data_IF_378483425664
#
_entry.id   IF_378483425664
#
_cell.length_a   1.000
_cell.length_b   1.000
_cell.length_c   1.000
_cell.angle_alpha   90.00
_cell.angle_beta   90.00
_cell.angle_gamma   90.00
#
_symmetry.space_group_name_H-M   'P 1'
#
loop_
_entity.id
_entity.type
_entity.pdbx_description
1 polymer ?
#
# COMPACT_ATOMS: atom_id res chain seq x y z
N UNK A 1 -24.77 -9.37 -12.14
CA UNK A 1 -24.28 -8.35 -11.36
C UNK A 1 -22.81 -8.55 -11.07
N UNK A 2 -21.94 -9.67 -11.18
CA UNK A 2 -20.72 -10.31 -11.28
C UNK A 2 -19.58 -9.27 -12.62
N UNK A 3 -20.00 -8.61 -13.57
CA UNK A 3 -18.88 -7.85 -14.22
C UNK A 3 -17.89 -6.47 -14.09
N UNK A 4 -18.49 -6.41 -12.77
CA UNK A 4 -17.59 -4.81 -12.46
C UNK A 4 -16.81 -5.55 -11.36
N UNK A 5 -16.68 -6.74 -10.51
CA UNK A 5 -15.25 -7.21 -9.62
C UNK A 5 -14.10 -7.29 -10.73
N UNK A 6 -13.80 -8.40 -11.56
CA UNK A 6 -12.93 -8.68 -12.25
C UNK A 6 -12.54 -7.34 -13.39
N UNK A 7 -13.07 -6.63 -13.11
CA UNK A 7 -12.47 -5.00 -14.15
C UNK A 7 -11.30 -4.48 -12.82
N UNK A 8 -11.61 -4.51 -11.04
CA UNK A 8 -10.84 -4.49 -10.23
C UNK A 8 -9.84 -5.22 -10.25
N UNK A 9 -9.79 -6.50 -10.07
CA UNK A 9 -9.04 -7.37 -10.33
C UNK A 9 -7.69 -7.45 -11.31
N UNK A 10 -8.17 -7.28 -12.69
CA UNK A 10 -7.33 -6.37 -13.58
C UNK A 10 -6.73 -5.35 -13.66
N UNK A 11 -7.52 -4.14 -12.83
CA UNK A 11 -6.86 -3.21 -12.76
C UNK A 11 -5.51 -2.97 -11.64
N UNK A 12 -5.80 -4.30 -10.52
CA UNK A 12 -4.72 -3.44 -9.65
C UNK A 12 -3.38 -4.77 -9.92
N UNK A 13 -3.63 -6.31 -11.06
CA UNK A 13 -3.04 -6.54 -11.79
C UNK A 13 -1.98 -5.70 -13.19
N UNK A 14 -2.92 -4.76 -13.84
CA UNK A 14 -1.86 -4.00 -14.42
C UNK A 14 -1.46 -3.09 -14.07
N UNK A 15 -1.74 -2.37 -12.83
CA UNK A 15 -0.94 -1.17 -12.06
C UNK A 15 0.90 -1.91 -11.27
N UNK A 16 0.56 -3.05 -10.75
CA UNK A 16 1.49 -3.94 -10.49
C UNK A 16 2.22 -4.64 -11.54
N UNK A 17 2.31 -5.00 -12.70
CA UNK A 17 2.76 -5.83 -13.74
C UNK A 17 3.89 -4.18 -14.31
N UNK A 18 3.39 -2.93 -14.43
CA UNK A 18 3.88 -2.32 -14.65
C UNK A 18 5.34 -1.85 -13.50
N UNK A 19 5.24 -2.39 -12.73
CA UNK A 19 6.08 -2.35 -11.53
C UNK A 19 7.63 -3.05 -11.64
N UNK A 20 7.41 -4.56 -12.54
CA UNK A 20 8.37 -5.32 -12.38
C UNK A 20 9.12 -5.45 -13.66
N UNK A 21 10.17 -4.82 -14.10
CA UNK A 21 11.18 -4.82 -14.88
C UNK A 21 12.89 -4.59 -14.33
N UNK A 22 13.68 -5.53 -14.37
CA UNK A 22 14.93 -6.02 -13.77
C UNK A 22 15.86 -5.02 -12.32
N UNK A 23 15.63 -4.06 -12.63
CA UNK A 23 16.71 -2.86 -11.49
C UNK A 23 16.01 -2.66 -10.36
N UNK A 24 14.96 -2.68 -10.10
CA UNK A 24 14.04 -2.45 -9.19
C UNK A 24 13.60 -3.20 -7.60
N UNK A 25 14.59 -4.03 -7.52
CA UNK A 25 14.28 -4.92 -6.08
C UNK A 25 14.71 -4.30 -4.69
N UNK A 26 15.73 -3.21 -4.55
CA UNK A 26 16.68 -3.18 -3.46
C UNK A 26 15.74 -2.69 -2.43
N UNK A 27 14.62 -2.12 -2.97
CA UNK A 27 13.83 -0.52 -2.35
C UNK A 27 12.70 -1.09 -1.19
N UNK A 28 12.34 -2.41 -2.08
CA UNK A 28 10.98 -3.31 -1.78
C UNK A 28 11.15 -4.50 -0.42
N UNK A 29 12.47 -4.38 0.09
CA UNK A 29 12.56 -5.53 1.12
C UNK A 29 13.46 -5.33 2.29
N UNK A 30 12.20 -4.83 3.49
CA UNK A 30 12.32 -4.76 4.63
C UNK A 30 12.11 -5.59 5.81
N UNK A 31 13.69 -6.51 6.38
CA UNK A 31 13.24 -7.78 6.84
C UNK A 31 12.53 -7.69 7.94
N UNK A 32 12.19 -6.70 8.78
CA UNK A 32 12.12 -6.26 9.85
C UNK A 32 10.45 -6.38 9.51
N UNK A 33 9.53 -6.09 8.85
CA UNK A 33 8.25 -5.70 7.89
C UNK A 33 7.99 -6.98 7.46
N UNK A 34 6.29 -7.18 7.74
CA UNK A 34 5.55 -7.80 7.18
C UNK A 34 5.25 -7.88 5.84
N UNK A 35 5.62 -8.54 5.13
CA UNK A 35 5.67 -9.17 3.88
C UNK A 35 6.66 -8.61 3.07
N UNK A 36 7.60 -7.65 3.74
CA UNK A 36 8.68 -6.70 3.36
C UNK A 36 9.05 -5.53 2.98
N UNK A 37 7.35 -4.84 3.67
CA UNK A 37 6.99 -3.50 3.70
C UNK A 37 5.63 -2.59 3.73
N UNK A 38 5.06 -3.74 4.89
CA UNK A 38 3.97 -3.74 5.41
C UNK A 38 4.65 -3.39 6.78
N UNK A 39 4.17 -2.65 7.72
CA UNK A 39 4.24 -1.57 8.98
C UNK A 39 3.41 -2.30 10.06
N UNK A 40 3.56 -2.51 11.30
CA UNK A 40 3.08 -2.89 11.80
C UNK A 40 3.37 -4.74 12.56
N UNK A 41 4.08 -5.15 11.98
CA UNK A 41 4.17 -6.59 12.39
C UNK A 41 2.80 -7.33 12.24
N UNK A 42 3.22 -8.08 13.72
CA UNK A 42 1.71 -9.12 14.20
C UNK A 42 0.22 -8.19 14.09
N UNK A 43 0.22 -6.99 14.42
CA UNK A 43 -0.75 -5.67 14.19
C UNK A 43 -0.99 -5.31 13.08
N UNK A 44 -0.84 -5.85 11.95
CA UNK A 44 -0.97 -5.72 10.33
C UNK A 44 -2.54 -6.29 10.49
N UNK A 45 -3.42 -5.68 10.20
CA UNK A 45 -4.79 -5.92 10.13
C UNK A 45 -4.79 -7.55 9.24
N UNK A 46 -5.81 -8.41 10.02
CA UNK A 46 -5.66 -9.76 8.92
C UNK A 46 -6.57 -9.99 7.82
N UNK A 47 -6.32 -10.42 6.89
CA UNK A 47 -7.89 -10.40 5.55
C UNK A 47 -8.27 -11.77 5.55
N UNK A 48 -9.35 -11.97 6.06
CA UNK A 48 -10.25 -13.17 5.98
C UNK A 48 -11.43 -13.33 5.25
N UNK A 49 -11.80 -14.29 5.08
CA UNK A 49 -12.97 -14.61 3.99
C UNK A 49 -14.65 -13.63 5.15
N UNK A 50 -14.92 -13.02 4.01
CA UNK A 50 -16.34 -12.93 3.89
C UNK A 50 -16.85 -13.75 2.93
N UNK A 51 -17.71 -14.52 3.30
CA UNK A 51 -18.83 -15.48 2.78
C UNK A 51 -19.17 -15.99 1.42
N UNK A 52 -18.89 -14.94 0.58
CA UNK A 52 -19.10 -14.46 -0.52
C UNK A 52 -18.86 -14.10 -2.04
N UNK A 53 -16.87 -13.95 -1.84
CA UNK A 53 -15.94 -13.19 -2.89
C UNK A 53 -14.60 -13.07 -2.97
N UNK A 54 -14.63 -13.14 -4.24
CA UNK A 54 -12.40 -12.93 -4.57
C UNK A 54 -11.79 -12.06 -4.24
N UNK A 55 -12.54 -11.32 -3.08
CA UNK A 55 -12.17 -10.02 -2.70
C UNK A 55 -11.67 -10.21 -1.05
N UNK A 56 -10.03 -9.50 -1.03
CA UNK A 56 -9.46 -9.39 -0.20
C UNK A 56 -10.15 -8.36 0.96
N UNK A 57 -10.88 -9.22 2.28
CA UNK A 57 -12.02 -8.59 2.97
C UNK A 57 -10.75 -7.53 3.93
N UNK A 58 -10.68 -6.51 4.09
CA UNK A 58 -9.96 -6.21 4.95
C UNK A 58 -10.48 -5.74 6.00
N UNK A 59 -10.08 -6.80 7.51
CA UNK A 59 -11.08 -6.33 8.50
C UNK A 59 -10.63 -5.42 9.54
N UNK A 60 -11.53 -4.66 10.09
CA UNK A 60 -11.28 -3.26 11.21
C UNK A 60 -10.67 -3.72 12.21
N UNK A 61 -9.83 -3.26 13.24
CA UNK A 61 -9.71 -3.58 14.37
C UNK A 61 -9.92 -2.14 15.23
N UNK A 62 -9.29 -2.34 16.59
CA UNK A 62 -9.52 -0.96 17.58
C UNK A 62 -8.76 -0.09 16.71
N UNK A 63 -7.78 -0.43 16.21
CA UNK A 63 -6.06 0.41 15.76
C UNK A 63 -6.61 0.72 14.46
N UNK A 64 -7.30 -0.15 13.40
CA UNK A 64 -6.60 0.05 11.91
C UNK A 64 -8.42 0.52 11.54
N UNK A 65 -8.68 0.86 10.40
CA UNK A 65 -9.97 1.01 9.78
C UNK A 65 -9.69 1.19 8.03
N UNK A 66 -10.93 1.19 7.78
CA UNK A 66 -10.18 1.73 5.96
C UNK A 66 -10.71 3.33 6.19
N UNK A 67 -9.66 4.13 5.22
CA UNK A 67 -10.83 5.33 5.02
C UNK A 67 -11.60 5.80 4.96
N UNK A 68 -12.64 6.45 5.96
CA UNK A 68 -13.84 6.96 5.50
C UNK A 68 -13.98 7.87 3.81
N UNK A 69 -15.13 6.89 3.30
CA UNK A 69 -15.33 7.08 2.05
C UNK A 69 -14.02 7.07 1.02
N UNK A 70 -12.74 6.34 1.64
CA UNK A 70 -12.24 6.64 0.65
C UNK A 70 -11.17 7.19 -0.01
N UNK A 71 -11.28 7.88 1.10
CA UNK A 71 -10.56 9.80 0.89
C UNK A 71 -9.34 9.67 2.20
N UNK A 72 -8.33 9.64 1.61
CA UNK A 72 -7.05 10.17 2.63
C UNK A 72 -6.18 11.03 2.33
N UNK A 73 -5.65 11.57 3.08
CA UNK A 73 -5.16 12.75 3.49
C UNK A 73 -3.78 12.83 3.14
N UNK A 74 -2.93 13.40 3.01
CA UNK A 74 -1.23 13.15 2.86
C UNK A 74 -0.45 15.09 3.56
N UNK A 75 0.44 14.85 4.23
CA UNK A 75 1.30 15.84 4.32
C UNK A 75 3.26 15.58 4.13
N UNK A 76 4.16 15.74 3.49
CA UNK A 76 5.42 15.42 3.55
C UNK A 76 5.52 15.79 5.43
N UNK A 77 6.74 14.98 5.82
CA UNK A 77 7.64 15.26 6.57
C UNK A 77 8.70 16.87 6.46
N UNK A 78 8.52 17.56 7.56
CA UNK A 78 9.36 18.73 7.21
C UNK A 78 10.89 18.39 6.67
N UNK A 79 11.40 17.02 6.97
CA UNK A 79 12.51 16.70 6.13
C UNK A 79 12.62 16.04 5.23
N UNK A 80 11.44 15.35 4.32
CA UNK A 80 10.87 14.61 3.19
C UNK A 80 11.86 15.39 2.26
N UNK A 81 12.60 14.77 1.56
CA UNK A 81 13.02 15.21 0.24
C UNK A 81 11.64 15.34 -0.98
N UNK A 82 10.98 16.16 -1.26
CA UNK A 82 9.92 16.19 -1.88
C UNK A 82 10.08 15.54 -3.43
N UNK A 83 9.13 14.54 -4.20
CA UNK A 83 9.22 14.66 -5.55
C UNK A 83 7.81 14.36 -5.69
N UNK A 84 7.28 15.62 -6.11
CA UNK A 84 5.94 16.20 -6.48
C UNK A 84 5.83 16.00 -7.59
N UNK A 85 6.18 15.55 -8.69
CA UNK A 85 6.21 14.87 -10.22
C UNK A 85 5.70 13.48 -10.52
N UNK A 86 6.40 12.76 -9.50
CA UNK A 86 5.60 11.70 -9.46
C UNK A 86 5.07 10.95 -8.59
N UNK A 87 4.67 11.51 -7.38
CA UNK A 87 3.54 11.77 -6.51
C UNK A 87 2.68 12.05 -7.24
N UNK A 88 1.98 13.64 -7.77
CA UNK A 88 1.33 13.74 -8.66
C UNK A 88 0.86 12.46 -9.89
N UNK A 89 1.47 12.07 -10.66
CA UNK A 89 1.54 11.16 -11.24
C UNK A 89 0.57 9.84 -11.04
N UNK A 90 1.49 9.17 -10.00
CA UNK A 90 0.65 8.17 -8.80
C UNK A 90 -1.14 8.48 -8.49
N UNK A 91 -0.92 9.62 -7.87
CA UNK A 91 -2.48 10.12 -7.41
C UNK A 91 -3.04 10.07 -8.45
N UNK A 92 -2.66 10.84 -9.91
CA UNK A 92 -3.88 10.69 -11.25
C UNK A 92 -4.44 9.38 -11.02
N UNK A 93 -3.13 8.48 -11.41
CA UNK A 93 -3.55 7.43 -11.73
C UNK A 93 -4.42 6.40 -11.19
N UNK A 94 -4.24 6.67 -9.31
CA UNK A 94 -5.20 5.97 -8.97
C UNK A 94 -7.02 6.44 -9.02
N UNK A 95 -7.04 7.77 -9.59
CA UNK A 95 -7.30 8.70 -9.39
C UNK A 95 -8.98 8.03 -10.65
N UNK A 96 -8.00 8.57 -11.74
CA UNK A 96 -8.55 8.05 -12.64
C UNK A 96 -9.35 6.32 -13.34
N UNK A 97 -8.78 5.20 -11.93
CA UNK A 97 -8.85 4.02 -12.11
C UNK A 97 -9.68 3.37 -11.21
N UNK A 98 -9.77 4.64 -10.35
CA UNK A 98 -10.62 3.94 -8.39
C UNK A 98 -11.78 5.09 -8.45
N UNK A 99 -12.52 4.40 -7.63
CA UNK A 99 -13.06 5.53 -6.52
C UNK A 99 -12.15 6.40 -5.22
N UNK A 100 -10.67 5.86 -5.01
CA UNK A 100 -10.07 6.11 -3.84
C UNK A 100 -10.10 7.81 -4.30
N UNK A 101 -9.58 8.32 -2.96
CA UNK A 101 -9.46 9.87 -3.35
C UNK A 101 -7.92 10.56 -2.72
N UNK A 102 -6.87 11.36 -2.57
CA UNK A 102 -6.04 11.25 -2.32
C UNK A 102 -5.84 12.92 -2.46
N UNK A 103 -5.79 13.93 -1.21
CA UNK A 103 -5.89 15.07 -1.09
C UNK A 103 -4.43 15.28 -0.08
N UNK A 104 -3.96 16.54 -0.41
CA UNK A 104 -3.30 17.18 0.74
C UNK A 104 -3.75 17.80 1.63
N UNK A 105 -3.38 17.36 2.90
CA UNK A 105 -3.95 18.27 4.32
C UNK A 105 -4.09 19.74 4.74
N UNK A 106 -2.66 20.03 3.71
CA UNK A 106 -2.73 21.68 4.12
C UNK A 106 -3.33 22.52 5.23
N UNK A 107 -2.44 22.00 6.40
CA UNK A 107 -2.82 22.30 7.39
C UNK A 107 -4.22 22.41 7.46
N UNK A 108 -4.95 21.40 7.21
CA UNK A 108 -6.29 21.43 7.67
C UNK A 108 -6.29 20.50 8.98
N UNK A 109 -6.24 21.46 9.98
CA UNK A 109 -5.84 20.31 11.67
C UNK A 109 -7.23 20.06 12.19
N UNK A 110 -8.18 20.16 11.52
CA UNK A 110 -9.58 19.08 11.92
C UNK A 110 -9.34 17.39 11.07
N UNK A 111 -8.62 17.44 10.37
CA UNK A 111 -8.12 16.08 9.90
C UNK A 111 -7.32 15.55 10.80
N UNK A 112 -7.62 14.75 11.84
CA UNK A 112 -6.68 14.46 12.92
C UNK A 112 -5.91 12.94 12.16
N UNK A 113 -6.58 12.17 11.11
CA UNK A 113 -5.85 10.98 11.13
C UNK A 113 -5.49 11.28 9.11
N UNK A 114 -4.28 11.03 9.02
CA UNK A 114 -3.48 11.60 7.78
C UNK A 114 -2.16 10.52 7.44
N UNK A 115 -1.67 10.65 6.14
CA UNK A 115 -0.51 9.89 6.17
C UNK A 115 0.41 10.93 6.05
N UNK A 116 1.40 10.78 6.65
CA UNK A 116 3.20 11.32 6.70
C UNK A 116 3.80 11.11 5.98
N UNK A 117 4.57 11.54 4.61
CA UNK A 117 5.35 11.00 3.60
C UNK A 117 6.56 11.57 3.88
N UNK A 118 7.17 10.09 4.74
CA UNK A 118 9.05 10.50 4.96
C UNK A 118 9.74 9.52 4.14
N UNK A 119 10.92 10.40 4.24
CA UNK A 119 11.89 10.13 3.14
C UNK A 119 13.74 9.43 4.03
N UNK A 120 13.10 9.63 5.31
CA UNK A 120 14.74 9.52 5.76
C UNK A 120 15.50 8.18 6.07
N UNK A 121 13.73 7.14 6.25
CA UNK A 121 14.60 5.77 6.59
C UNK A 121 14.47 4.92 5.42
N UNK A 122 15.71 4.05 5.54
CA UNK A 122 16.07 2.98 4.12
C UNK A 122 14.23 2.41 3.74
N UNK A 123 14.39 1.86 2.64
CA UNK A 123 13.26 1.40 1.96
C UNK A 123 12.21 2.33 1.59
N UNK A 124 11.15 1.10 0.98
CA UNK A 124 9.63 1.99 0.76
C UNK A 124 8.90 0.89 1.13
N UNK A 125 7.97 1.56 2.22
CA UNK A 125 6.92 0.80 2.86
C UNK A 125 5.78 1.76 3.64
N UNK A 126 4.66 1.24 4.13
CA UNK A 126 3.11 1.77 4.71
C UNK A 126 3.17 0.61 5.89
N UNK A 127 1.62 1.68 6.23
CA UNK A 127 0.68 0.74 7.42
C UNK A 127 -0.39 0.16 6.49
N UNK A 128 -1.11 -0.63 7.00
CA UNK A 128 -2.03 -1.44 6.00
C UNK A 128 -3.23 -0.64 6.96
N UNK A 129 -4.18 0.32 5.88
CA UNK A 129 -5.09 0.70 6.29
C UNK A 129 -5.04 1.90 7.48
N UNK A 130 -6.01 2.34 7.94
CA UNK A 130 -6.16 3.92 8.48
C UNK A 130 -5.78 3.74 9.85
N UNK A 131 -5.05 3.85 10.52
CA UNK A 131 -4.80 4.27 11.76
C UNK A 131 -6.20 5.28 12.74
N UNK A 132 -6.73 4.86 13.51
CA UNK A 132 -7.86 4.97 14.03
C UNK A 132 -7.45 6.56 14.79
N UNK A 133 -6.48 6.98 15.25
CA UNK A 133 -5.89 7.52 16.04
C UNK A 133 -4.68 8.21 15.11
N UNK A 134 -4.51 9.73 15.47
CA UNK A 134 -2.81 10.24 14.67
C UNK A 134 -2.54 9.91 12.93
N UNK A 135 -1.23 10.63 12.97
CA UNK A 135 -0.71 10.14 11.83
C UNK A 135 -0.28 8.74 11.68
N UNK A 136 0.13 8.57 10.46
CA UNK A 136 0.79 7.43 10.12
C UNK A 136 1.53 7.75 8.86
N UNK A 137 2.97 6.87 9.16
CA UNK A 137 3.94 7.25 8.14
C UNK A 137 3.87 6.05 6.71
N UNK A 138 4.43 6.91 5.48
CA UNK A 138 4.93 6.23 4.65
C UNK A 138 5.63 6.58 4.14
N UNK A 139 6.93 5.70 3.90
CA UNK A 139 8.09 6.05 3.82
C UNK A 139 8.85 5.70 2.21
N UNK A 140 9.15 7.06 1.52
CA UNK A 140 9.84 6.53 0.52
C UNK A 140 10.95 7.01 0.28
N UNK A 141 11.69 6.75 0.37
CA UNK A 141 13.71 6.71 0.58
C UNK A 141 13.91 6.84 -0.69
N UNK A 142 14.92 8.30 -0.54
CA UNK A 142 15.36 9.03 -2.33
C UNK A 142 15.97 7.68 -2.79
N UNK A 143 16.41 6.78 -2.25
CA UNK A 143 17.04 5.84 -3.35
C UNK A 143 15.62 4.52 -3.41
N UNK A 144 15.39 4.10 -4.66
CA UNK A 144 14.68 3.33 -4.90
C UNK A 144 13.35 3.25 -4.81
N UNK A 145 12.05 3.96 -4.46
CA UNK A 145 10.73 4.47 -3.93
C UNK A 145 10.41 5.18 -4.96
N UNK A 146 10.76 6.15 -5.64
CA UNK A 146 10.38 7.34 -6.47
C UNK A 146 10.29 6.98 -7.63
N UNK A 147 9.45 5.81 -8.28
CA UNK A 147 8.83 5.70 -9.18
C UNK A 147 6.98 5.50 -8.72
N UNK A 148 7.01 5.55 -9.87
CA UNK A 148 5.02 6.21 -10.04
C UNK A 148 4.19 4.18 -9.65
N UNK A 149 4.89 3.53 -9.88
CA UNK A 149 4.30 1.87 -9.36
C UNK A 149 4.41 1.76 -8.47
N UNK A 150 5.71 2.04 -7.47
CA UNK A 150 6.17 1.99 -5.96
C UNK A 150 5.44 2.86 -5.35
N UNK A 151 5.18 4.29 -5.85
CA UNK A 151 4.48 4.79 -4.92
C UNK A 151 2.60 4.82 -4.97
N UNK A 152 2.21 4.13 -5.85
CA UNK A 152 0.80 3.54 -6.21
C UNK A 152 1.29 2.27 -4.91
N UNK A 153 2.12 1.31 -4.79
CA UNK A 153 1.55 0.66 -4.21
C UNK A 153 2.07 0.68 -2.89
N UNK A 154 2.69 1.64 -2.15
CA UNK A 154 2.71 1.97 -1.24
C UNK A 154 1.28 2.56 -0.30
N UNK A 155 0.91 3.67 -1.53
CA UNK A 155 -0.73 4.56 -1.35
C UNK A 155 -1.59 2.86 -0.84
N UNK A 156 -1.87 2.21 -2.30
CA UNK A 156 -2.63 1.26 -2.09
C UNK A 156 -2.39 0.38 -0.48
N UNK A 157 -0.89 -0.10 0.22
CA UNK A 157 -0.81 -0.58 1.42
C UNK A 157 -1.70 0.37 2.56
N UNK A 158 -1.68 1.61 2.34
CA UNK A 158 -2.24 2.59 3.35
C UNK A 158 -3.72 3.17 2.78
N UNK A 159 -4.37 2.73 1.91
CA UNK A 159 -5.47 1.75 1.62
C UNK A 159 -6.29 0.51 2.13
N UNK A 160 -5.39 -0.45 2.98
CA UNK A 160 -5.54 -1.58 3.28
C UNK A 160 -5.32 -2.60 2.03
N UNK A 161 -4.65 -2.56 1.09
CA UNK A 161 -4.23 -3.76 0.75
C UNK A 161 -3.41 -4.45 0.81
N UNK A 162 -3.30 -5.65 1.18
CA UNK A 162 -1.96 -6.79 1.10
C UNK A 162 -1.31 -6.84 0.01
N UNK A 163 -0.05 -8.14 -0.32
CA UNK A 163 -0.10 -8.88 -1.47
C UNK A 163 -0.36 -9.34 -1.98
N UNK A 164 -1.21 -9.49 -3.29
CA UNK A 164 -2.00 -10.56 -4.19
C UNK A 164 -1.61 -11.95 -3.88
N UNK A 165 0.29 -12.10 -3.61
CA UNK A 165 0.53 -13.57 -3.58
C UNK A 165 0.36 -14.06 -2.36
N UNK A 166 -0.34 -12.99 -1.40
CA UNK A 166 -0.60 -13.74 0.25
C UNK A 166 -2.22 -14.13 0.78
N UNK A 167 -2.62 -13.93 -0.78
CA UNK A 167 -4.13 -14.34 -0.85
C UNK A 167 -3.81 -15.93 -0.42
N UNK A 168 -5.29 -15.88 0.93
CA UNK A 168 -5.28 -17.19 1.19
C UNK A 168 -6.06 -18.23 0.17
N UNK A 169 -6.33 -18.43 -1.33
CA UNK A 169 -6.60 -18.95 -2.10
C UNK A 169 -5.47 -19.26 -2.91
N UNK A 170 -4.28 -18.49 -2.45
CA UNK A 170 -3.28 -18.22 -3.53
C UNK A 170 -2.62 -19.83 -4.22
N UNK A 171 -2.46 -20.42 -3.44
CA UNK A 171 -2.17 -22.02 -3.85
C UNK A 171 -3.10 -22.81 -4.81
N UNK A 172 -4.02 -21.97 -4.94
CA UNK A 172 -4.89 -22.60 -6.27
C UNK A 172 -4.33 -21.95 -7.54
N UNK A 173 -3.39 -20.98 -7.65
CA UNK A 173 -3.15 -19.80 -9.02
C UNK A 173 -1.37 -19.88 -9.35
N UNK A 174 -0.83 -20.17 -7.78
CA UNK A 174 0.77 -19.86 -7.66
C UNK A 174 1.56 -21.15 -6.81
N UNK A 175 2.70 -21.50 -7.32
CA UNK A 175 3.29 -22.06 -6.26
C UNK A 175 4.27 -22.26 -5.59
N UNK A 176 4.45 -21.50 -4.34
CA UNK A 176 6.05 -21.24 -4.10
C UNK A 176 7.10 -22.33 -4.00
N UNK A 177 8.28 -22.05 -4.82
CA UNK A 177 9.45 -22.53 -4.76
C UNK A 177 9.88 -22.57 -3.23
N UNK A 178 10.09 -22.70 -2.05
CA UNK A 178 10.64 -22.55 -1.02
C UNK A 178 11.89 -22.81 -0.73
N UNK A 179 12.61 -23.97 -1.70
CA UNK A 179 14.27 -23.94 -1.94
C UNK A 179 14.73 -22.93 -2.01
N UNK A 180 13.77 -21.64 -3.01
CA UNK A 180 14.63 -20.42 -3.78
C UNK A 180 14.27 -19.58 -3.07
N UNK A 181 13.18 -19.59 -1.77
CA UNK A 181 13.21 -18.24 -0.85
C UNK A 181 14.05 -18.13 0.35
N UNK A 182 15.10 -16.99 0.17
CA UNK A 182 15.86 -16.26 1.30
C UNK A 182 15.39 -17.00 2.54
N UNK A 183 16.61 -17.64 3.11
CA UNK A 183 16.19 -17.93 4.77
C UNK A 183 16.69 -16.30 5.31
N UNK A 184 15.70 -16.61 6.39
CA UNK A 184 15.36 -15.30 6.92
C UNK A 184 16.59 -15.22 8.16
N UNK A 185 17.86 -13.73 7.55
CA UNK A 185 18.65 -13.53 8.70
C UNK A 185 18.21 -13.15 9.97
#
# INVERSE_FOLDING_TARGET
>A
MFGKLEKYFAVLFSLVLRALGDDRREGLQNQTMFGGDMAGGLNVPQITDGDDGPVMAFLPSSDYILWPGGIMYYEYDASATRNDEVLSAAIQEIHAKTCLRIYPRNGKTSITSYVIITTTSDGCWSYVGMKVSGSQELNLSVAGCWYTGTVIHEFLHAFGFQHEHQRYDRDSTITVQENNVEASK
#
